data_IF_910625038550
#
_entry.id   IF_910625038550
#
_cell.length_a   1.000
_cell.length_b   1.000
_cell.length_c   1.000
_cell.angle_alpha   90.00
_cell.angle_beta   90.00
_cell.angle_gamma   90.00
#
_symmetry.space_group_name_H-M   'P 1'
#
loop_
_entity.id
_entity.type
_entity.pdbx_description
1 polymer ?
#
# COMPACT_ATOMS: atom_id res chain seq x y z
N UNK A 1 -9.30 28.81 9.00
CA UNK A 1 -7.82 27.82 8.65
C UNK A 1 -8.42 26.68 9.29
N UNK A 2 -8.23 25.78 8.37
CA UNK A 2 -8.80 24.27 8.58
C UNK A 2 -7.21 23.10 9.18
N UNK A 3 -7.27 23.33 10.51
CA UNK A 3 -6.51 22.33 11.43
C UNK A 3 -6.27 20.77 10.84
N UNK A 4 -5.94 20.59 9.32
CA UNK A 4 -5.32 19.34 8.87
C UNK A 4 -3.88 19.02 8.68
N UNK A 5 -3.48 18.14 9.53
CA UNK A 5 -2.50 17.45 9.99
C UNK A 5 -1.64 16.41 8.59
N UNK A 6 -0.72 16.74 7.82
CA UNK A 6 -0.64 15.57 7.22
C UNK A 6 -0.37 14.11 7.79
N UNK A 7 -0.66 13.13 6.88
CA UNK A 7 -0.41 12.04 7.15
C UNK A 7 1.34 11.54 7.37
N UNK A 8 1.51 11.18 8.65
CA UNK A 8 3.11 10.56 8.14
C UNK A 8 3.07 9.38 8.54
N UNK A 9 1.81 8.44 8.37
CA UNK A 9 2.26 7.28 8.84
C UNK A 9 1.42 6.70 8.28
N UNK A 10 0.92 5.74 6.56
CA UNK A 10 0.25 4.86 6.59
C UNK A 10 0.11 3.25 6.44
N UNK A 11 -0.86 2.73 7.63
CA UNK A 11 -0.64 1.84 8.11
C UNK A 11 -1.86 0.64 6.76
N UNK A 12 -1.47 0.37 5.44
CA UNK A 12 -2.04 -0.31 5.11
C UNK A 12 -2.05 -1.64 5.65
N UNK A 13 -3.08 -2.54 5.75
CA UNK A 13 -4.01 -3.82 6.26
C UNK A 13 -4.62 -4.44 5.18
N UNK A 14 -3.99 -5.24 4.76
CA UNK A 14 -4.35 -6.05 3.70
C UNK A 14 -4.66 -7.22 4.50
N UNK A 15 -6.18 -7.28 3.82
CA UNK A 15 -7.18 -8.16 4.39
C UNK A 15 -7.22 -9.95 3.45
N UNK A 16 -7.51 -9.23 2.16
CA UNK A 16 -8.13 -10.02 1.31
C UNK A 16 -7.14 -10.04 -0.17
N UNK A 17 -6.83 -11.30 -0.68
CA UNK A 17 -5.99 -11.08 -2.09
C UNK A 17 -6.41 -12.35 -2.74
N UNK A 18 -6.98 -11.99 -3.64
CA UNK A 18 -7.68 -12.47 -4.81
C UNK A 18 -6.25 -12.17 -6.29
N UNK A 19 -6.03 -13.41 -6.67
CA UNK A 19 -4.77 -13.04 -8.17
C UNK A 19 -5.27 -13.30 -9.09
N UNK A 20 -7.26 -13.69 -9.26
CA UNK A 20 -7.59 -13.86 -10.87
C UNK A 20 -7.15 -15.46 -11.51
N UNK A 21 -6.91 -15.38 -12.37
CA UNK A 21 -6.77 -16.53 -13.12
C UNK A 21 -5.18 -16.67 -12.89
N UNK A 22 -4.27 -15.92 -12.25
CA UNK A 22 -2.71 -16.61 -11.77
C UNK A 22 -2.83 -18.23 -11.15
N UNK A 23 -2.06 -18.70 -11.02
CA UNK A 23 -1.75 -20.25 -10.47
C UNK A 23 -0.98 -20.47 -8.60
N UNK A 24 -1.11 -18.93 -8.38
CA UNK A 24 0.09 -18.55 -7.69
C UNK A 24 -1.13 -18.91 -6.02
N UNK A 25 -0.81 -20.08 -5.20
CA UNK A 25 -1.23 -19.78 -3.96
C UNK A 25 -0.88 -19.05 -2.55
N UNK A 26 0.35 -18.66 -2.83
CA UNK A 26 0.91 -17.92 -1.69
C UNK A 26 1.84 -16.51 -2.52
N UNK A 27 1.43 -15.33 -1.76
CA UNK A 27 1.71 -13.98 -2.43
C UNK A 27 2.37 -13.28 -1.61
N UNK A 28 2.93 -12.27 -2.18
CA UNK A 28 3.29 -11.31 -0.92
C UNK A 28 3.18 -10.00 -1.53
N UNK A 29 2.28 -8.95 -0.55
CA UNK A 29 2.42 -7.15 -1.22
C UNK A 29 3.18 -6.83 -0.69
N UNK A 30 4.13 -5.83 -1.71
CA UNK A 30 5.21 -5.48 -1.58
C UNK A 30 4.92 -3.92 -2.31
N UNK A 31 5.04 -2.86 -1.43
CA UNK A 31 4.35 -1.52 -1.41
C UNK A 31 5.98 -0.47 -1.34
N UNK A 32 5.49 0.52 -2.41
CA UNK A 32 6.78 1.26 -2.98
C UNK A 32 6.51 2.67 -2.87
N UNK A 33 6.90 3.69 -2.38
CA UNK A 33 6.65 4.92 -2.72
C UNK A 33 6.96 5.83 -3.37
N UNK A 34 6.04 5.87 -5.06
CA UNK A 34 6.58 6.82 -6.08
C UNK A 34 6.07 8.14 -5.69
N UNK A 35 6.73 9.07 -6.42
CA UNK A 35 6.50 10.92 -6.41
C UNK A 35 4.89 10.76 -7.90
N UNK A 36 4.37 11.55 -6.84
CA UNK A 36 3.13 12.26 -7.98
C UNK A 36 3.23 12.92 -9.13
N UNK A 37 2.67 13.13 -10.24
CA UNK A 37 2.70 13.91 -11.02
C UNK A 37 3.85 14.44 -11.76
N UNK A 38 4.91 13.72 -12.38
CA UNK A 38 5.76 14.15 -12.69
C UNK A 38 6.90 14.71 -12.20
N UNK A 39 7.06 14.93 -11.21
CA UNK A 39 7.97 15.54 -10.31
C UNK A 39 9.02 14.66 -10.38
N UNK A 40 10.35 15.27 -9.90
CA UNK A 40 11.96 14.99 -10.00
C UNK A 40 11.59 14.03 -8.70
N UNK A 41 11.83 12.65 -8.89
CA UNK A 41 12.27 11.68 -7.94
C UNK A 41 13.32 11.82 -7.10
N UNK A 42 13.27 11.93 -5.97
CA UNK A 42 14.17 12.17 -4.68
C UNK A 42 14.85 10.39 -5.24
N UNK A 43 15.73 10.12 -5.01
CA UNK A 43 16.61 8.67 -4.84
C UNK A 43 16.36 7.85 -3.68
N UNK A 44 16.27 8.65 -2.62
CA UNK A 44 16.17 8.02 -1.48
C UNK A 44 14.58 7.60 -0.93
N UNK A 45 13.78 7.82 -1.93
CA UNK A 45 11.87 7.84 -1.50
C UNK A 45 11.62 5.81 -2.47
N UNK A 46 12.86 6.26 -3.51
CA UNK A 46 12.78 4.68 -4.73
C UNK A 46 13.12 3.79 -3.57
N UNK A 47 13.82 4.22 -2.54
CA UNK A 47 14.23 2.75 -2.08
C UNK A 47 13.58 2.27 -1.05
N UNK A 48 12.79 3.38 -0.42
CA UNK A 48 11.82 2.61 0.51
C UNK A 48 10.61 1.87 0.08
N UNK A 49 10.90 0.34 0.31
CA UNK A 49 10.13 -0.60 -0.34
C UNK A 49 9.89 -1.81 1.55
N UNK A 50 8.73 -1.64 1.45
CA UNK A 50 7.67 -2.09 2.59
C UNK A 50 7.04 -3.68 2.00
N UNK A 51 6.74 -5.28 2.64
CA UNK A 51 6.76 -6.18 2.27
C UNK A 51 5.72 -6.70 3.40
N UNK A 52 4.73 -7.08 2.90
CA UNK A 52 4.17 -8.39 4.22
C UNK A 52 5.09 -9.38 3.79
N UNK A 53 4.44 -10.59 5.29
CA UNK A 53 4.62 -11.47 5.04
C UNK A 53 3.67 -12.55 4.16
N UNK A 54 4.40 -13.71 3.81
CA UNK A 54 3.88 -14.43 2.55
C UNK A 54 2.06 -14.27 3.31
N UNK A 55 1.69 -14.39 2.18
CA UNK A 55 0.06 -14.46 2.21
C UNK A 55 -0.52 -15.66 1.08
N UNK A 56 -1.68 -15.89 2.10
CA UNK A 56 -2.33 -16.81 0.98
C UNK A 56 -3.93 -16.44 0.60
N UNK A 57 -3.79 -17.23 -0.56
CA UNK A 57 -4.56 -16.40 -1.74
C UNK A 57 -6.19 -16.50 -1.32
N UNK A 58 -7.12 -16.00 -1.51
CA UNK A 58 -8.47 -16.42 -0.68
C UNK A 58 -8.52 -17.06 0.77
N UNK A 59 -7.31 -16.34 1.81
CA UNK A 59 -7.60 -16.30 2.78
C UNK A 59 -7.88 -14.99 3.11
N UNK A 60 -8.46 -14.85 4.92
CA UNK A 60 -8.23 -13.79 5.43
C UNK A 60 -7.41 -13.09 6.01
N UNK A 61 -6.05 -13.70 5.49
CA UNK A 61 -4.98 -13.45 6.72
C UNK A 61 -4.52 -12.28 6.91
N UNK A 62 -4.59 -11.40 8.00
CA UNK A 62 -4.89 -9.91 7.91
C UNK A 62 -2.67 -9.73 7.75
N UNK A 63 -2.54 -8.94 6.96
CA UNK A 63 -0.92 -8.42 7.54
C UNK A 63 -1.08 -6.78 7.18
N UNK A 64 -0.26 -6.07 7.99
CA UNK A 64 -0.52 -4.63 8.54
C UNK A 64 0.59 -4.41 7.90
N UNK A 65 0.39 -3.17 7.67
CA UNK A 65 2.41 -2.23 6.70
C UNK A 65 1.78 -1.25 7.49
N UNK A 66 3.49 -0.78 8.10
CA UNK A 66 3.09 0.58 9.09
C UNK A 66 4.67 1.37 7.54
N UNK A 67 3.96 1.90 6.99
CA UNK A 67 4.19 2.86 6.12
C UNK A 67 4.78 4.37 6.30
N UNK A 68 6.15 4.97 6.71
CA UNK A 68 6.17 5.97 6.94
C UNK A 68 6.29 7.11 5.38
N UNK A 69 5.17 7.93 5.78
CA UNK A 69 5.00 9.06 4.57
C UNK A 69 5.71 10.33 4.28
N UNK A 70 6.97 10.56 3.58
CA UNK A 70 7.62 11.68 3.31
C UNK A 70 7.28 12.61 3.07
N UNK A 71 6.51 13.20 4.04
CA UNK A 71 5.99 14.56 4.82
C UNK A 71 5.80 15.63 3.47
N UNK A 72 6.85 15.98 2.87
CA UNK A 72 7.03 16.99 1.53
C UNK A 72 6.43 17.03 0.47
N UNK A 73 5.96 15.35 0.03
CA UNK A 73 5.38 15.08 -1.46
C UNK A 73 3.90 14.54 -1.60
N UNK A 74 3.25 14.82 -1.97
CA UNK A 74 2.33 13.83 -2.87
C UNK A 74 2.92 12.54 -3.07
N UNK A 75 2.69 11.71 -2.65
CA UNK A 75 2.74 10.44 -2.57
C UNK A 75 2.03 9.32 -3.21
N UNK A 76 2.25 8.18 -4.27
CA UNK A 76 1.37 7.69 -4.69
C UNK A 76 1.71 6.09 -3.89
N UNK A 77 1.21 5.32 -3.26
CA UNK A 77 1.84 4.29 -3.17
C UNK A 77 1.29 3.00 -4.52
N UNK A 78 2.41 2.46 -4.68
CA UNK A 78 2.97 1.42 -5.63
C UNK A 78 2.48 0.23 -4.81
N UNK A 79 1.50 -0.90 -5.09
CA UNK A 79 1.26 -2.08 -4.50
C UNK A 79 1.96 -3.42 -5.34
N UNK A 80 2.69 -3.83 -5.39
CA UNK A 80 2.98 -4.84 -6.57
C UNK A 80 2.72 -5.99 -5.38
N UNK A 81 2.09 -6.97 -6.25
CA UNK A 81 1.20 -8.89 -5.92
C UNK A 81 2.20 -9.29 -6.33
N UNK A 82 2.98 -9.77 -5.81
CA UNK A 82 4.49 -10.65 -5.90
C UNK A 82 3.71 -12.04 -5.70
N UNK A 83 4.07 -13.00 -6.52
CA UNK A 83 3.78 -14.68 -6.41
C UNK A 83 4.83 -15.26 -6.13
N UNK A 84 4.91 -16.19 -5.06
CA UNK A 84 5.78 -16.47 -3.83
C UNK A 84 6.32 -17.77 -5.19
N UNK A 85 7.43 -18.00 -5.75
CA UNK A 85 8.16 -19.18 -6.37
C UNK A 85 8.96 -20.14 -5.46
N UNK A 86 9.32 -21.65 -5.21
CA UNK A 86 10.38 -22.03 -4.99
C UNK A 86 11.75 -21.94 -4.89
N UNK A 87 11.62 -21.32 -6.61
CA UNK A 87 12.73 -21.38 -7.22
C UNK A 87 12.66 -20.04 -8.66
N UNK A 88 13.76 -19.69 -8.38
CA UNK A 88 14.00 -18.10 -9.04
C UNK A 88 13.31 -16.64 -8.07
N UNK A 89 13.22 -15.58 -8.61
CA UNK A 89 12.69 -14.27 -8.60
C UNK A 89 11.00 -14.48 -8.43
N UNK A 90 10.24 -14.21 -7.13
CA UNK A 90 9.02 -14.14 -7.32
C UNK A 90 8.27 -12.62 -8.31
N UNK A 91 7.41 -13.34 -9.68
CA UNK A 91 6.98 -12.39 -10.11
C UNK A 91 6.29 -11.73 -9.74
N UNK A 92 5.78 -10.26 -10.29
CA UNK A 92 4.85 -9.45 -10.09
C UNK A 92 3.83 -10.02 -11.11
N UNK A 93 2.73 -10.17 -10.32
CA UNK A 93 1.60 -10.83 -10.60
C UNK A 93 0.48 -9.60 -10.94
N UNK A 94 0.85 -8.24 -10.19
CA UNK A 94 -0.36 -7.56 -10.51
C UNK A 94 0.15 -6.16 -9.87
N UNK A 95 0.25 -5.04 -10.27
CA UNK A 95 0.85 -3.61 -9.73
C UNK A 95 -0.67 -2.50 -10.26
N UNK A 96 -0.75 -1.73 -8.45
CA UNK A 96 -1.95 -1.27 -8.35
C UNK A 96 -1.29 0.45 -7.71
N UNK A 97 -2.50 1.04 -7.97
CA UNK A 97 -1.92 2.26 -7.50
C UNK A 97 -2.61 2.82 -6.82
N UNK A 98 -2.29 3.61 -5.13
CA UNK A 98 -2.92 4.19 -4.52
C UNK A 98 -2.73 5.53 -4.33
N UNK A 99 -3.38 6.57 -4.72
CA UNK A 99 -2.92 7.95 -4.90
C UNK A 99 -3.11 8.43 -3.21
N UNK A 100 -2.53 8.83 -2.68
CA UNK A 100 -2.74 9.57 -1.17
C UNK A 100 -2.97 10.77 -0.98
N UNK A 101 -3.10 11.52 -2.47
CA UNK A 101 -2.71 13.03 -2.45
C UNK A 101 -3.53 13.92 -0.92
N UNK A 102 -4.42 13.54 -0.44
CA UNK A 102 -4.72 13.96 0.47
C UNK A 102 -5.41 13.30 1.99
N UNK A 103 -4.64 12.20 2.20
CA UNK A 103 -5.17 11.61 3.47
C UNK A 103 -4.40 12.73 4.61
N UNK A 104 -5.13 13.46 5.57
CA UNK A 104 -5.32 14.24 6.36
C UNK A 104 -6.22 13.74 7.86
N UNK A 105 -5.22 14.29 8.79
CA UNK A 105 -5.77 13.84 10.64
C UNK A 105 -6.33 15.06 10.20
N UNK A 106 -7.89 15.23 10.82
CA UNK A 106 -8.36 16.67 11.32
C UNK A 106 -10.18 15.98 10.87
N UNK A 107 -11.11 17.09 11.31
CA UNK A 107 -12.43 16.95 11.03
C UNK A 107 -13.47 16.58 9.84
N UNK A 108 -12.13 16.75 8.32
CA UNK A 108 -13.10 16.77 7.30
C UNK A 108 -11.76 16.19 6.34
N UNK A 109 -11.40 15.11 6.47
CA UNK A 109 -11.01 14.08 5.46
C UNK A 109 -10.14 13.08 5.84
N UNK A 110 -10.39 11.46 4.98
CA UNK A 110 -10.39 10.67 5.68
C UNK A 110 -9.38 10.46 6.24
N UNK A 111 -9.62 9.91 7.84
CA UNK A 111 -8.76 9.24 9.16
C UNK A 111 -8.79 7.59 8.24
N UNK A 112 -9.67 7.29 7.70
CA UNK A 112 -9.92 5.74 7.47
C UNK A 112 -10.33 5.39 6.27
N UNK A 113 -10.00 4.75 5.41
CA UNK A 113 -10.57 3.96 4.42
C UNK A 113 -10.42 2.53 4.71
N UNK A 114 -11.66 1.79 4.91
CA UNK A 114 -12.38 0.40 4.92
C UNK A 114 -12.22 0.05 3.98
N UNK A 115 -12.05 -1.52 3.75
CA UNK A 115 -12.71 -2.38 2.61
C UNK A 115 -12.37 -1.42 0.82
N UNK A 116 -10.89 -0.71 0.85
CA UNK A 116 -10.72 -0.60 -0.19
C UNK A 116 -10.35 -1.88 -1.20
N UNK A 117 -10.63 -1.95 -1.74
CA UNK A 117 -11.05 -2.91 -3.06
C UNK A 117 -10.26 -2.42 -4.25
N UNK A 118 -8.97 -3.13 -4.48
CA UNK A 118 -7.92 -2.59 -5.24
C UNK A 118 -8.05 -3.79 -6.82
N UNK A 119 -8.71 -3.58 -8.13
CA UNK A 119 -8.55 -4.42 -8.96
C UNK A 119 -8.52 -3.97 -10.11
N UNK A 120 -7.78 -4.56 -10.72
CA UNK A 120 -6.77 -4.70 -12.46
C UNK A 120 -7.60 -5.59 -13.71
N UNK A 121 -7.51 -5.59 -14.62
CA UNK A 121 -7.95 -6.06 -15.39
C UNK A 121 -7.86 -7.80 -15.40
N UNK A 122 -6.70 -8.04 -15.08
CA UNK A 122 -6.30 -9.73 -14.73
C UNK A 122 -7.47 -10.58 -14.22
N UNK A 123 -8.14 -9.71 -13.27
CA UNK A 123 -8.87 -10.03 -12.09
C UNK A 123 -8.21 -9.50 -10.58
N UNK A 124 -7.09 -9.32 -10.50
CA UNK A 124 -6.24 -9.86 -9.51
C UNK A 124 -7.08 -8.61 -8.97
N UNK A 125 -7.63 -8.89 -7.69
CA UNK A 125 -8.03 -8.17 -6.17
C UNK A 125 -7.74 -7.90 -4.66
N UNK A 126 -7.60 -7.09 -4.37
CA UNK A 126 -6.56 -6.78 -3.60
C UNK A 126 -7.77 -5.80 -2.34
N UNK A 127 -8.05 -6.51 -1.57
CA UNK A 127 -8.68 -5.33 -0.29
C UNK A 127 -8.13 -5.23 0.76
N UNK A 128 -7.63 -3.86 1.08
CA UNK A 128 -7.01 -3.07 2.18
C UNK A 128 -7.88 -2.22 3.20
N UNK A 129 -7.61 -2.01 4.57
CA UNK A 129 -7.66 -1.24 5.31
C UNK A 129 -6.51 -0.20 5.12
N UNK A 130 -6.97 0.98 4.66
CA UNK A 130 -6.21 2.34 4.78
C UNK A 130 -6.05 3.07 5.81
N UNK A 131 -5.30 3.20 7.10
CA UNK A 131 -5.55 4.12 7.91
C UNK A 131 -3.98 5.19 8.15
N UNK A 132 -4.71 6.50 8.31
CA UNK A 132 -3.56 7.44 8.61
C UNK A 132 -3.16 7.26 9.77
N UNK A 133 -2.10 7.61 10.49
CA UNK A 133 -1.65 7.57 11.70
C UNK A 133 -0.96 8.93 11.90
N UNK A 134 -0.94 9.62 12.94
CA UNK A 134 -0.41 11.22 13.23
C UNK A 134 0.10 10.85 14.57
N UNK A 135 -0.02 10.18 15.12
CA UNK A 135 1.08 9.80 16.38
C UNK A 135 2.66 9.58 16.07
N UNK A 136 3.11 11.27 16.40
CA UNK A 136 4.15 11.42 16.99
C UNK A 136 4.25 10.69 17.81
N UNK A 137 4.67 9.45 18.59
CA UNK A 137 6.10 8.80 19.75
C UNK A 137 7.05 8.52 19.18
N UNK A 138 7.64 8.97 18.05
CA UNK A 138 8.86 9.12 18.66
C UNK A 138 9.41 10.07 18.89
N UNK A 139 9.78 9.63 20.25
CA UNK A 139 10.54 10.60 21.17
C UNK A 139 11.88 10.40 21.02
#
# INVERSE_FOLDING_TARGET
>A
KTDAVECRIVKLKVREIDVGDNENDDVTVVVKQAPNNGRKVNPKIETLVFKTPTLKVGKTDTAALDIPIVPARNVTLVLEIRGKMTFGSDPVLSTHKLNIETMFVGNTMMKKASDVEIRDDSGCRVVVDVECDDTTKYM
#
